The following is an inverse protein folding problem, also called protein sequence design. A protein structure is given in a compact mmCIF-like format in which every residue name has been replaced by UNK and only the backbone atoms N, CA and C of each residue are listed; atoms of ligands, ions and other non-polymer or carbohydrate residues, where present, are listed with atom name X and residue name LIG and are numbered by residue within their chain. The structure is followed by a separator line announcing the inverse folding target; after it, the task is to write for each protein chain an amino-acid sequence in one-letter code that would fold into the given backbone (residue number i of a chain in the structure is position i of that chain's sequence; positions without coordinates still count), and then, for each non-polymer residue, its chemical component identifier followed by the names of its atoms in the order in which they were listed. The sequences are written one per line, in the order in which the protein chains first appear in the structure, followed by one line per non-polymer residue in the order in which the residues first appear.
data_IF_833372015004
#
_entry.id   IF_833372015004
#
_cell.length_a   1.000
_cell.length_b   1.000
_cell.length_c   1.000
_cell.angle_alpha   90.00
_cell.angle_beta   90.00
_cell.angle_gamma   90.00
#
_symmetry.space_group_name_H-M   'P 1'
#
loop_
_entity.id
_entity.type
_entity.pdbx_description
1 polymer ?
#
# COMPACT_ATOMS: atom_id res chain seq x y z
N UNK A 1 9.13 -4.56 -11.23
CA UNK A 1 9.10 -5.91 -11.24
C UNK A 1 7.77 -6.41 -11.43
N UNK A 2 7.07 -7.28 -11.94
CA UNK A 2 5.97 -7.93 -12.95
C UNK A 2 4.85 -7.49 -11.95
N UNK A 3 3.39 -6.97 -12.58
CA UNK A 3 2.22 -6.62 -11.45
C UNK A 3 1.67 -7.81 -11.45
N UNK A 4 1.98 -9.62 -12.42
CA UNK A 4 1.55 -10.54 -12.33
C UNK A 4 1.96 -11.31 -10.86
N UNK A 5 3.09 -10.81 -10.82
CA UNK A 5 3.94 -11.51 -9.53
C UNK A 5 3.61 -10.85 -8.29
N UNK A 6 3.03 -9.76 -8.17
CA UNK A 6 2.67 -8.91 -7.05
C UNK A 6 1.09 -9.10 -7.14
N UNK A 7 0.52 -9.28 -7.65
CA UNK A 7 -1.24 -9.98 -8.07
C UNK A 7 -1.26 -11.11 -7.56
N UNK A 8 -0.40 -12.24 -7.95
CA UNK A 8 -0.40 -13.52 -7.11
C UNK A 8 0.12 -13.19 -5.47
N UNK A 9 0.95 -12.32 -5.45
CA UNK A 9 1.38 -12.66 -3.62
C UNK A 9 0.17 -11.85 -2.85
N UNK A 10 -0.40 -11.00 -3.87
CA UNK A 10 -1.40 -10.44 -2.86
C UNK A 10 -2.98 -11.24 -2.51
N UNK A 11 -3.08 -12.24 -4.02
CA UNK A 11 -3.94 -13.35 -3.74
C UNK A 11 -3.69 -14.40 -2.44
N UNK A 12 -2.67 -14.76 -2.56
CA UNK A 12 -1.99 -15.51 -1.68
C UNK A 12 -2.04 -14.94 0.11
N UNK A 13 -2.11 -13.17 0.07
CA UNK A 13 -2.47 -12.99 1.78
C UNK A 13 -3.95 -12.65 1.54
N UNK A 14 -5.37 -13.14 0.74
CA UNK A 14 -6.52 -12.80 0.41
C UNK A 14 -6.62 -11.20 0.54
N UNK A 15 -5.64 -10.49 0.04
CA UNK A 15 -6.27 -8.74 -0.18
C UNK A 15 -7.34 -8.31 -0.67
N UNK A 16 -7.87 -9.07 -2.08
CA UNK A 16 -9.01 -8.43 -2.18
C UNK A 16 -10.27 -8.56 -1.80
N UNK A 17 -10.34 -9.80 -0.96
CA UNK A 17 -11.11 -10.92 0.06
C UNK A 17 -11.35 -10.12 0.98
N UNK A 18 -10.35 -9.25 1.63
CA UNK A 18 -10.07 -8.25 3.20
C UNK A 18 -10.47 -7.00 2.26
N UNK A 19 -9.78 -6.60 1.11
CA UNK A 19 -10.53 -5.05 1.00
C UNK A 19 -12.02 -5.07 0.23
N UNK A 20 -12.71 -6.18 0.08
CA UNK A 20 -13.85 -5.90 -0.17
C UNK A 20 -14.23 -4.88 -1.26
N UNK A 21 -15.50 -3.84 -1.07
CA UNK A 21 -16.11 -3.15 -1.95
C UNK A 21 -14.88 -1.63 -1.79
N UNK A 22 -13.55 -1.98 -1.56
CA UNK A 22 -12.48 -0.67 -1.13
C UNK A 22 -11.67 -1.08 -1.92
N UNK A 23 -11.88 -2.24 -2.65
CA UNK A 23 -10.25 -2.66 -3.22
C UNK A 23 -10.69 -1.71 -4.72
N UNK A 24 -9.39 -1.39 -5.08
CA UNK A 24 -8.92 -0.69 -6.56
C UNK A 24 -7.50 -1.66 -7.02
N UNK A 25 -8.44 -1.79 -8.33
CA UNK A 25 -7.29 -2.04 -9.32
C UNK A 25 -6.98 -1.50 -10.73
N UNK A 26 -6.27 -1.96 -11.75
CA UNK A 26 -5.69 -1.08 -12.90
C UNK A 26 -7.08 -1.12 -13.97
N UNK A 27 -7.85 -1.37 -13.58
CA UNK A 27 -9.51 -0.97 -13.88
C UNK A 27 -10.43 -0.04 -13.30
N UNK A 28 -9.78 0.58 -12.06
CA UNK A 28 -10.58 1.64 -11.65
C UNK A 28 -9.71 3.49 -12.22
N UNK A 29 -10.54 3.82 -12.08
CA UNK A 29 -10.20 5.39 -12.85
C UNK A 29 -9.07 5.65 -11.73
N UNK A 30 -9.10 5.94 -10.69
CA UNK A 30 -8.49 6.42 -9.30
C UNK A 30 -6.87 5.54 -9.69
N UNK A 31 -6.52 4.14 -9.60
CA UNK A 31 -5.31 3.47 -10.46
C UNK A 31 -4.72 4.10 -11.37
N UNK A 32 -5.77 4.13 -12.35
CA UNK A 32 -5.40 4.54 -13.93
C UNK A 32 -4.89 6.22 -14.00
N UNK A 33 -5.32 6.84 -13.07
CA UNK A 33 -4.98 8.52 -12.97
C UNK A 33 -3.73 8.73 -12.60
N UNK A 34 -3.59 7.87 -11.17
CA UNK A 34 -2.56 7.71 -10.23
C UNK A 34 -0.98 7.46 -11.35
N UNK A 35 -1.07 5.86 -12.00
CA UNK A 35 0.06 5.67 -13.06
C UNK A 35 0.26 6.70 -14.06
N UNK A 36 -1.15 7.30 -14.57
CA UNK A 36 -0.95 8.32 -15.83
C UNK A 36 -0.02 9.78 -15.31
N UNK A 37 -0.04 9.78 -14.34
CA UNK A 37 0.02 11.06 -13.52
C UNK A 37 1.95 10.89 -12.80
N UNK A 38 1.94 9.83 -12.37
CA UNK A 38 3.55 9.30 -11.55
C UNK A 38 4.43 8.38 -12.83
N UNK A 39 5.11 8.59 -13.68
CA UNK A 39 6.07 7.82 -14.73
C UNK A 39 6.84 7.19 -14.01
N UNK A 40 7.57 7.19 -12.83
CA UNK A 40 8.30 7.46 -11.99
C UNK A 40 7.93 5.83 -10.93
N UNK A 41 6.75 5.44 -10.75
CA UNK A 41 6.22 4.38 -9.51
C UNK A 41 4.78 3.76 -10.14
N UNK A 42 5.37 2.29 -10.80
CA UNK A 42 4.08 2.04 -11.30
C UNK A 42 2.93 1.55 -9.65
N UNK A 43 2.00 1.77 -10.20
CA UNK A 43 0.95 1.67 -8.77
C UNK A 43 0.19 0.43 -9.11
N UNK A 44 0.26 -0.71 -8.88
CA UNK A 44 -0.54 -1.70 -9.11
C UNK A 44 -1.75 -2.14 -8.46
N UNK A 45 -1.94 -1.59 -6.77
CA UNK A 45 -3.88 -1.88 -6.40
C UNK A 45 -3.88 -1.27 -5.52
N UNK A 46 -4.76 -0.92 -4.60
CA UNK A 46 -4.89 0.03 -3.49
C UNK A 46 -6.66 -0.64 -2.67
N UNK A 47 -6.55 -0.25 -1.34
CA UNK A 47 -7.95 0.41 -0.98
C UNK A 47 -8.32 2.46 -1.36
N UNK A 48 -9.71 2.16 -1.87
CA UNK A 48 -10.53 3.24 -1.54
C UNK A 48 -11.76 3.59 -0.61
N UNK A 49 -11.85 4.74 0.36
CA UNK A 49 -13.57 4.63 0.86
C UNK A 49 -14.07 5.32 -0.04
N UNK A 50 -15.79 5.27 0.65
CA UNK A 50 -16.47 5.86 0.38
C UNK A 50 -16.16 7.70 -0.15
N UNK A 51 -15.10 8.77 0.80
CA UNK A 51 -15.16 9.85 0.75
C UNK A 51 -14.14 9.81 -0.64
N UNK A 52 -13.72 8.95 -1.14
CA UNK A 52 -12.29 9.01 -1.84
C UNK A 52 -10.88 9.05 -1.16
N UNK A 53 -11.09 9.00 0.03
CA UNK A 53 -10.06 8.78 0.60
C UNK A 53 -8.87 7.37 0.52
N UNK A 54 -7.86 7.66 -0.17
CA UNK A 54 -7.43 6.17 -0.33
C UNK A 54 -6.03 5.88 0.05
N UNK A 55 -5.48 4.44 0.02
CA UNK A 55 -4.19 3.78 0.08
C UNK A 55 -3.92 2.87 -0.57
N UNK A 56 -2.67 3.32 -1.56
CA UNK A 56 -2.40 2.29 -2.82
C UNK A 56 -0.78 1.92 -3.06
N UNK A 57 -0.51 0.89 -3.13
CA UNK A 57 0.57 0.10 -3.11
C UNK A 57 1.35 0.12 -4.24
N UNK A 58 2.00 1.17 -4.56
CA UNK A 58 3.07 1.43 -5.85
C UNK A 58 4.49 0.05 -5.84
N UNK A 59 5.38 -0.09 -6.98
CA UNK A 59 6.56 -0.42 -7.27
C UNK A 59 7.66 0.28 -5.53
N UNK A 60 8.00 1.50 -5.69
CA UNK A 60 8.31 2.24 -4.80
C UNK A 60 8.29 3.04 -3.59
N UNK A 61 6.98 3.69 -3.99
CA UNK A 61 6.31 4.14 -2.93
C UNK A 61 4.45 3.93 -2.42
N UNK A 62 4.48 3.56 -1.19
CA UNK A 62 2.66 4.37 -1.40
C UNK A 62 2.17 5.06 -1.09
N UNK A 63 1.63 5.40 -2.33
CA UNK A 63 0.39 6.65 -2.22
C UNK A 63 -0.64 6.50 -1.31
N UNK A 64 -1.47 7.99 -0.89
CA UNK A 64 -2.42 7.67 -0.10
C UNK A 64 -2.78 8.90 -0.09
N UNK A 65 -4.03 9.53 -0.04
CA UNK A 65 -4.71 10.63 0.26
C UNK A 65 -4.54 11.05 1.84
N UNK A 66 -4.93 12.57 2.39
CA UNK A 66 -5.22 12.66 3.70
C UNK A 66 -6.58 12.56 4.00
N UNK A 67 -7.21 12.59 4.97
CA UNK A 67 -8.56 13.29 5.16
C UNK A 67 -9.37 14.23 4.45
N UNK A 68 -8.23 15.37 4.05
CA UNK A 68 -8.69 16.02 3.35
C UNK A 68 -8.55 16.19 1.93
N UNK A 69 -8.16 15.01 1.24
CA UNK A 69 -8.09 14.77 -0.08
C UNK A 69 -6.56 15.19 -0.51
N UNK A 70 -6.14 15.39 0.32
CA UNK A 70 -4.46 15.63 -0.14
C UNK A 70 -4.19 14.88 -0.65
N UNK A 71 -3.29 14.46 -1.86
CA UNK A 71 -2.35 13.30 -2.07
C UNK A 71 -1.03 13.22 -1.76
N UNK A 72 -0.20 12.17 -1.09
CA UNK A 72 1.08 12.54 -0.45
C UNK A 72 1.33 11.01 -0.98
N UNK A 73 2.42 10.94 -0.73
CA UNK A 73 3.30 9.30 -1.00
C UNK A 73 4.35 9.47 0.40
N UNK A 74 4.73 8.05 0.40
CA UNK A 74 5.93 7.73 1.13
C UNK A 74 6.50 6.59 0.35
N UNK A 75 7.90 6.39 0.94
CA UNK A 75 8.53 5.61 0.28
C UNK A 75 8.46 4.00 1.03
N UNK A 76 8.78 3.08 0.46
CA UNK A 76 7.91 1.31 0.56
C UNK A 76 9.17 1.28 2.31
N UNK A 77 10.29 1.88 2.52
CA UNK A 77 11.57 1.56 3.43
C UNK A 77 10.77 2.15 4.34
N UNK A 78 11.05 3.38 4.05
CA UNK A 78 10.28 4.80 4.85
C UNK A 78 9.16 4.25 5.85
N UNK A 79 7.73 4.18 5.23
CA UNK A 79 6.65 3.32 5.83
C UNK A 79 7.18 2.40 6.66
N UNK A 80 7.96 1.06 6.31
CA UNK A 80 8.36 0.15 7.19
C UNK A 80 9.12 0.70 8.62
N UNK A 81 9.98 1.96 8.23
CA UNK A 81 10.60 2.40 9.29
C UNK A 81 9.55 2.71 10.37
N UNK A 82 8.62 4.18 10.04
CA UNK A 82 8.02 4.37 10.50
C UNK A 82 6.68 3.50 11.73
N UNK A 83 6.19 2.84 10.87
CA UNK A 83 5.02 1.60 11.79
C UNK A 83 6.26 0.91 12.48
N UNK A 84 7.51 0.59 12.12
CA UNK A 84 8.10 0.20 13.74
C UNK A 84 8.45 0.83 14.64
N UNK A 85 8.40 1.79 14.54
CA UNK A 85 8.41 3.08 15.58
C UNK A 85 7.29 3.26 16.14
N UNK A 86 6.40 3.16 15.72
CA UNK A 86 4.91 3.12 16.45
C UNK A 86 4.41 1.82 16.97
N UNK A 87 4.60 1.10 16.63
CA UNK A 87 4.41 -0.64 17.24
C UNK A 87 2.79 -0.55 17.13
N UNK A 88 2.80 -1.52 16.68
CA UNK A 88 0.98 -2.04 16.38
C UNK A 88 0.48 -2.51 17.60
N UNK A 89 0.09 -2.18 18.20
CA UNK A 89 -0.89 -1.98 19.44
C UNK A 89 -2.12 -2.45 19.04
N UNK A 90 -2.84 -3.79 19.68
CA UNK A 90 -4.18 -4.00 19.75
C UNK A 90 -5.06 -3.30 19.58
N UNK A 91 -4.89 -2.08 20.43
CA UNK A 91 -5.91 -1.42 20.88
C UNK A 91 -6.01 0.14 20.03
N UNK A 92 -4.49 0.36 18.49
CA UNK A 92 -5.42 1.57 17.55
C UNK A 92 -6.35 1.13 16.79
N UNK A 93 -7.35 2.15 17.24
CA UNK A 93 -8.13 2.01 16.01
C UNK A 93 -7.71 2.65 14.76
N UNK A 94 -7.81 1.45 13.73
CA UNK A 94 -6.51 1.15 12.68
C UNK A 94 -7.76 1.82 11.54
N UNK A 95 -8.34 3.31 11.52
CA UNK A 95 -8.87 3.53 10.63
C UNK A 95 -8.00 4.56 9.48
N UNK A 96 -7.27 5.12 10.55
CA UNK A 96 -6.10 5.69 10.17
C UNK A 96 -4.65 5.54 11.17
N UNK A 97 -3.92 5.13 10.19
CA UNK A 97 -2.53 5.20 10.64
C UNK A 97 -1.37 6.27 10.79
N UNK A 98 -1.62 6.86 12.04
CA UNK A 98 -0.18 8.12 12.03
C UNK A 98 0.92 7.14 11.44
N UNK A 99 1.21 8.41 10.38
CA UNK A 99 3.21 7.80 10.23
C UNK A 99 3.60 9.13 10.32
N UNK A 100 3.37 10.49 10.42
CA UNK A 100 4.44 11.10 11.27
C UNK A 100 3.34 12.57 11.32
N UNK A 101 3.74 13.40 12.12
CA UNK A 101 2.87 14.22 13.00
C UNK A 101 1.68 15.11 12.44
N UNK A 102 1.78 15.18 10.59
CA UNK A 102 0.64 15.80 9.97
C UNK A 102 -0.23 14.54 9.02
N UNK A 103 0.39 13.28 8.74
CA UNK A 103 0.06 12.36 8.28
C UNK A 103 -0.46 11.59 8.90
N UNK A 104 -1.56 10.75 8.18
CA UNK A 104 -1.99 9.63 8.77
C UNK A 104 -2.81 8.81 7.28
N UNK A 105 -2.36 7.67 6.88
CA UNK A 105 -3.05 6.37 5.97
C UNK A 105 -4.02 5.89 6.40
N UNK A 106 -5.27 6.15 5.42
CA UNK A 106 -6.49 5.34 5.72
C UNK A 106 -5.89 3.40 5.54
N UNK A 107 -6.44 3.19 6.40
CA UNK A 107 -6.51 1.50 6.66
C UNK A 107 -7.87 0.99 6.62
N UNK A 108 -8.04 0.01 5.92
CA UNK A 108 -9.77 -0.96 6.47
C UNK A 108 -9.51 -1.10 7.96
N UNK A 109 -8.63 -1.97 8.03
CA UNK A 109 -8.53 -2.72 9.46
C UNK A 109 -7.57 -2.95 9.49
N UNK A 110 -7.06 -3.98 10.46
CA UNK A 110 -5.40 -4.44 11.10
C UNK A 110 -5.07 -5.66 10.16
N UNK A 111 -5.81 -6.46 9.60
CA UNK A 111 -5.47 -7.31 8.57
C UNK A 111 -4.98 -6.44 7.05
N UNK A 112 -5.77 -5.56 6.99
CA UNK A 112 -5.29 -5.15 5.44
C UNK A 112 -3.76 -4.30 5.54
N UNK A 113 -3.19 -4.11 7.15
CA UNK A 113 -2.48 -3.65 7.20
C UNK A 113 -1.20 -4.49 7.12
N UNK A 114 -1.34 -5.67 7.81
CA UNK A 114 -0.52 -6.33 7.82
C UNK A 114 0.12 -7.13 6.54
N UNK A 115 -1.45 -7.16 5.68
CA UNK A 115 -1.04 -7.39 4.63
C UNK A 115 -0.19 -6.48 3.36
N UNK A 116 -0.86 -5.42 3.33
CA UNK A 116 0.03 -4.11 3.09
C UNK A 116 1.49 -4.20 3.57
N UNK A 117 2.00 -4.31 4.60
CA UNK A 117 3.59 -4.50 5.18
C UNK A 117 4.03 -5.49 4.62
N UNK A 118 3.11 -6.55 4.71
CA UNK A 118 3.46 -8.45 3.70
C UNK A 118 4.33 -7.80 2.50
N UNK A 119 3.05 -6.99 1.54
CA UNK A 119 3.68 -6.82 0.01
C UNK A 119 4.98 -5.70 0.00
N UNK A 120 5.12 -4.81 0.92
CA UNK A 120 6.28 -3.62 0.57
C UNK A 120 7.08 -4.64 0.82
N UNK A 121 7.52 -5.26 1.98
CA UNK A 121 8.55 -6.61 2.67
C UNK A 121 8.73 -7.36 1.35
N UNK A 122 7.84 -7.54 0.90
CA UNK A 122 8.20 -8.46 -0.66
C UNK A 122 8.82 -7.69 -2.00
N UNK A 123 8.33 -6.27 -2.24
CA UNK A 123 8.82 -5.18 -3.20
C UNK A 123 10.27 -4.71 -2.58
N UNK A 124 10.40 -4.57 -1.25
CA UNK A 124 11.97 -4.01 -0.72
C UNK A 124 12.77 -4.79 -0.78
N UNK A 125 12.79 -6.18 -0.71
CA UNK A 125 13.75 -6.95 -0.71
C UNK A 125 13.95 -7.43 -2.24
N UNK A 126 13.13 -7.53 -3.32
CA UNK A 126 13.07 -7.41 -4.30
C UNK A 126 14.30 -6.72 -5.51
N UNK A 127 13.58 -5.58 -4.90
CA UNK A 127 14.54 -4.20 -5.38
C UNK A 127 16.06 -4.10 -4.64
N UNK A 128 16.22 -4.69 -3.05
CA UNK A 128 17.82 -4.47 -2.65
C UNK A 128 18.59 -5.89 -3.17
N UNK A 129 18.11 -6.63 -3.64
CA UNK A 129 18.53 -8.49 -4.23
C UNK A 129 18.24 -8.39 -5.93
N UNK A 130 19.11 -8.36 -6.60
CA UNK A 130 19.37 -8.89 -7.99
C UNK A 130 18.96 -10.53 -7.24
N UNK A 131 17.97 -11.10 -7.75
CA UNK A 131 17.49 -12.25 -8.42
C UNK A 131 19.11 -13.44 -8.25
N UNK A 132 19.37 -13.67 -7.32
CA UNK A 132 20.23 -14.82 -6.89
C UNK A 132 19.59 -15.93 -6.33
N UNK A 133 18.27 -16.45 -7.18
CA UNK A 133 18.21 -17.47 -6.62
C UNK A 133 18.91 -18.70 -7.05
N UNK A 134 20.18 -18.98 -6.22
CA UNK A 134 20.56 -20.21 -6.43
C UNK A 134 19.61 -21.24 -6.16
N UNK A 135 19.57 -21.96 -7.07
CA UNK A 135 18.79 -23.72 -7.12
C UNK A 135 19.96 -24.49 -6.27
#
# INVERSE_FOLDING_TARGET
MSLNIIKKRADKYNFIKIAGNFYRNNDSDLIRRLNESDNDNEVYFGIENKDGVYTVLGEKYLLFSTKSGVEKSISNLKFLEEIKKIGLSKEQKYEFVKIDENNSIWIYNIQMLSIILSLIVFLTRTDGLGIKAKT
#
